data_IF_459615721567
#
_entry.id   IF_459615721567
#
_cell.length_a   1.000
_cell.length_b   1.000
_cell.length_c   1.000
_cell.angle_alpha   90.00
_cell.angle_beta   90.00
_cell.angle_gamma   90.00
#
_symmetry.space_group_name_H-M   'P 1'
#
loop_
_entity.id
_entity.type
_entity.pdbx_description
1 polymer ?
#
# COMPACT_ATOMS: atom_id res chain seq x y z
N UNK A 1 5.01 -1.16 -2.89
CA UNK A 1 5.68 -0.85 -1.45
C UNK A 1 5.60 -2.06 -0.35
N UNK A 2 6.32 -2.32 0.08
CA UNK A 2 6.43 -3.47 1.31
C UNK A 2 5.94 -3.14 2.88
N UNK A 3 5.91 -3.83 3.89
CA UNK A 3 6.28 -3.62 5.32
C UNK A 3 6.95 -4.57 5.60
N UNK A 4 6.50 -4.67 7.07
CA UNK A 4 7.75 -5.68 8.05
C UNK A 4 6.48 -7.06 8.12
N UNK A 5 7.84 -7.77 8.42
CA UNK A 5 8.84 -7.56 8.13
C UNK A 5 10.12 -7.87 6.71
N UNK A 6 9.97 -6.98 5.71
CA UNK A 6 9.89 -7.32 4.50
C UNK A 6 10.67 -6.19 3.99
N UNK A 7 11.25 -6.11 2.99
CA UNK A 7 11.99 -5.07 2.43
C UNK A 7 11.47 -4.96 1.10
N UNK A 8 12.51 -4.35 -0.28
CA UNK A 8 11.51 -3.92 -1.66
C UNK A 8 11.88 -5.32 -2.36
N UNK A 9 12.99 -6.25 -1.74
CA UNK A 9 13.18 -7.55 -2.40
C UNK A 9 11.90 -8.52 -2.63
N UNK A 10 10.69 -8.37 -1.46
CA UNK A 10 9.55 -8.82 -1.98
C UNK A 10 9.07 -9.14 -3.54
N UNK A 11 9.56 -8.00 -4.02
CA UNK A 11 9.50 -7.49 -5.56
C UNK A 11 9.74 -8.48 -6.84
N UNK A 12 10.80 -9.13 -6.70
CA UNK A 12 11.99 -9.59 -7.43
C UNK A 12 10.96 -10.15 -8.48
N UNK A 13 10.26 -11.22 -8.11
CA UNK A 13 9.55 -11.80 -8.74
C UNK A 13 8.78 -11.41 -9.60
N UNK A 14 8.40 -10.63 -9.14
CA UNK A 14 6.67 -9.53 -9.93
C UNK A 14 7.21 -8.51 -10.94
N UNK A 15 8.59 -7.90 -10.47
CA UNK A 15 8.74 -6.58 -11.35
C UNK A 15 8.70 -7.70 -13.02
N UNK A 16 9.36 -8.46 -13.36
CA UNK A 16 9.38 -9.08 -14.39
C UNK A 16 8.44 -9.43 -15.18
N UNK A 17 7.29 -9.45 -14.25
CA UNK A 17 5.95 -10.16 -15.05
C UNK A 17 5.01 -8.65 -15.25
N UNK A 18 5.37 -7.46 -14.36
CA UNK A 18 4.86 -5.92 -14.33
C UNK A 18 5.65 -5.13 -15.16
N UNK A 19 7.39 -5.53 -16.09
CA UNK A 19 7.34 -4.54 -17.00
C UNK A 19 7.93 -5.59 -18.43
N UNK A 20 7.33 -6.63 -18.28
CA UNK A 20 7.60 -7.46 -19.96
C UNK A 20 6.19 -7.37 -20.23
N UNK A 21 5.88 -7.05 -21.78
CA UNK A 21 4.98 -7.26 -22.76
C UNK A 21 4.23 -8.70 -22.33
N UNK A 22 2.54 -8.37 -22.19
CA UNK A 22 1.89 -9.49 -22.56
C UNK A 22 0.61 -9.17 -23.29
N UNK A 23 0.51 -10.01 -23.87
CA UNK A 23 -0.84 -10.25 -25.04
C UNK A 23 -2.46 -9.68 -24.47
N UNK A 24 -3.22 -9.17 -24.94
CA UNK A 24 -4.31 -8.56 -24.34
C UNK A 24 -3.92 -6.94 -23.51
N UNK A 25 -2.63 -6.70 -23.05
CA UNK A 25 -2.55 -5.19 -22.90
C UNK A 25 -1.88 -4.59 -23.66
N UNK A 26 -2.08 -2.97 -24.00
CA UNK A 26 -1.51 -2.48 -24.86
C UNK A 26 -0.66 -1.13 -23.86
N UNK A 27 -0.11 -1.89 -22.51
CA UNK A 27 0.97 -1.03 -21.43
C UNK A 27 1.87 -2.11 -21.07
N UNK A 28 3.05 -1.91 -20.17
CA UNK A 28 3.69 -2.09 -19.67
C UNK A 28 3.73 -0.85 -18.41
N UNK A 29 4.09 -1.68 -16.67
CA UNK A 29 4.65 -0.86 -15.67
C UNK A 29 5.88 -0.71 -15.93
N UNK A 30 6.44 0.46 -16.10
CA UNK A 30 7.67 1.02 -15.11
C UNK A 30 6.92 0.57 -13.57
N UNK A 31 8.19 0.37 -13.01
CA UNK A 31 8.00 -0.15 -11.14
C UNK A 31 9.08 0.40 -11.04
N UNK A 32 8.97 1.25 -9.39
CA UNK A 32 9.43 2.04 -8.59
C UNK A 32 9.19 0.94 -7.34
N UNK A 33 10.19 0.16 -7.16
CA UNK A 33 10.28 -0.79 -5.94
C UNK A 33 11.34 -0.05 -4.91
N UNK A 34 10.57 0.84 -4.31
CA UNK A 34 11.54 1.26 -2.67
C UNK A 34 11.57 0.27 -1.03
N UNK A 35 12.59 0.48 -0.42
CA UNK A 35 12.48 0.27 1.17
C UNK A 35 11.98 1.39 1.72
N UNK A 36 11.21 1.18 2.62
CA UNK A 36 10.80 2.31 3.57
C UNK A 36 11.67 3.10 4.50
N UNK A 37 11.37 4.10 4.45
CA UNK A 37 12.62 5.12 5.89
C UNK A 37 12.89 4.22 6.98
N UNK A 38 13.75 3.86 6.93
CA UNK A 38 14.74 3.19 8.27
C UNK A 38 14.60 1.51 7.74
N UNK A 39 14.42 0.72 6.43
CA UNK A 39 13.78 -0.28 6.22
C UNK A 39 14.98 -0.58 4.84
N UNK A 40 15.84 -1.95 4.92
CA UNK A 40 16.65 -2.42 3.83
C UNK A 40 17.55 -1.46 3.53
N UNK A 41 17.59 -0.75 2.92
CA UNK A 41 18.81 0.09 2.18
C UNK A 41 18.75 1.79 2.58
N UNK A 42 17.47 1.92 2.65
CA UNK A 42 17.44 3.21 2.97
C UNK A 42 17.59 3.56 4.19
N UNK A 43 17.80 4.97 4.38
CA UNK A 43 18.48 5.67 5.81
C UNK A 43 16.84 5.78 6.94
N UNK A 44 17.10 5.73 8.46
CA UNK A 44 16.41 6.13 8.94
C UNK A 44 15.91 7.25 9.50
N UNK A 45 15.01 7.22 10.43
CA UNK A 45 15.21 9.02 10.77
C UNK A 45 16.18 9.19 12.03
N UNK A 46 16.76 10.44 12.42
CA UNK A 46 17.10 10.67 13.85
C UNK A 46 16.03 11.95 14.73
N UNK A 47 15.16 11.87 15.04
CA UNK A 47 14.25 12.62 14.62
C UNK A 47 12.93 11.57 15.09
N UNK A 48 12.10 11.89 16.17
CA UNK A 48 11.15 11.34 16.46
C UNK A 48 9.67 11.86 15.44
N UNK A 49 8.59 10.70 15.04
CA UNK A 49 7.55 11.38 14.23
C UNK A 49 7.27 11.10 13.16
N UNK A 50 8.33 9.99 12.19
CA UNK A 50 8.15 9.32 11.22
C UNK A 50 7.03 8.43 11.23
N UNK A 51 5.51 8.57 11.31
CA UNK A 51 4.37 8.17 11.03
C UNK A 51 4.55 7.91 9.16
N UNK A 52 3.50 6.80 9.14
CA UNK A 52 2.99 6.32 7.56
C UNK A 52 2.68 8.21 6.97
N UNK A 53 2.16 8.91 7.49
CA UNK A 53 1.80 9.86 6.83
C UNK A 53 2.78 10.37 6.57
N UNK A 54 4.03 11.04 7.63
CA UNK A 54 4.97 11.45 7.13
C UNK A 54 6.55 10.36 5.87
N UNK A 55 6.36 9.25 5.98
CA UNK A 55 6.34 8.68 4.72
C UNK A 55 6.04 8.61 3.64
N UNK A 56 4.93 8.82 3.34
CA UNK A 56 3.98 9.61 2.19
C UNK A 56 4.28 10.69 1.44
N UNK A 57 4.56 11.73 2.87
CA UNK A 57 5.35 12.91 2.10
C UNK A 57 6.48 12.89 0.90
N UNK A 58 7.73 11.34 1.55
CA UNK A 58 8.73 11.35 1.61
C UNK A 58 9.01 10.41 0.26
N UNK A 59 7.78 9.05 0.17
CA UNK A 59 7.36 8.89 -1.30
C UNK A 59 7.13 9.58 -2.52
N UNK A 60 6.12 10.61 -2.21
CA UNK A 60 5.18 11.68 -2.67
C UNK A 60 6.47 12.39 -3.83
N UNK A 61 7.61 12.84 -2.68
CA UNK A 61 8.90 13.90 -3.24
C UNK A 61 9.71 13.10 -3.71
N UNK A 62 9.57 11.74 -3.58
CA UNK A 62 10.78 10.52 -4.49
C UNK A 62 10.26 9.94 -5.93
N UNK A 63 8.86 10.43 -6.12
CA UNK A 63 8.12 10.57 -7.40
C UNK A 63 8.38 11.24 -8.14
N UNK A 64 8.41 12.99 -7.37
CA UNK A 64 8.13 13.94 -8.00
C UNK A 64 9.95 14.08 -8.57
N UNK A 65 11.21 13.62 -7.76
CA UNK A 65 12.21 13.60 -7.99
C UNK A 65 12.83 12.42 -9.50
N UNK A 66 11.84 11.69 -9.42
CA UNK A 66 11.80 11.03 -10.85
C UNK A 66 11.44 11.35 -11.99
N UNK A 67 10.78 12.46 -11.57
CA UNK A 67 9.94 13.49 -12.84
C UNK A 67 8.28 12.52 -13.22
N UNK A 68 8.05 11.66 -11.90
CA UNK A 68 6.67 11.20 -12.14
C UNK A 68 5.44 12.60 -12.12
N UNK A 69 5.06 12.96 -12.67
CA UNK A 69 3.73 13.33 -12.74
C UNK A 69 1.83 13.05 -12.15
N UNK A 70 1.78 11.45 -12.49
CA UNK A 70 0.85 10.82 -12.37
C UNK A 70 1.35 9.31 -11.97
N UNK A 71 0.95 8.52 -11.21
CA UNK A 71 1.23 7.66 -10.93
C UNK A 71 0.35 6.76 -10.02
N UNK A 72 0.61 5.36 -10.47
CA UNK A 72 -0.31 4.21 -9.52
C UNK A 72 0.45 3.82 -8.02
N UNK A 73 -0.16 3.17 -7.45
CA UNK A 73 0.30 2.73 -5.93
C UNK A 73 0.07 1.79 -5.73
N UNK A 74 0.71 0.46 -5.59
CA UNK A 74 0.44 -0.71 -4.78
C UNK A 74 1.34 -0.87 -3.69
N UNK A 75 0.89 -1.70 -2.99
CA UNK A 75 1.44 -1.51 -1.46
C UNK A 75 0.53 -2.71 -0.38
N UNK A 76 1.19 -3.29 0.51
CA UNK A 76 0.74 -4.51 1.70
C UNK A 76 1.13 -3.63 2.74
N UNK A 77 0.89 -4.19 3.90
CA UNK A 77 1.32 -3.62 5.46
C UNK A 77 1.49 -2.50 5.89
N UNK A 78 2.96 -2.17 6.37
CA UNK A 78 3.02 -0.43 6.45
C UNK A 78 3.63 0.18 5.32
N UNK A 79 3.45 -0.02 4.13
CA UNK A 79 3.68 0.26 2.38
C UNK A 79 1.97 0.45 2.35
N UNK A 80 0.36 0.21 3.16
CA UNK A 80 -0.62 -0.18 2.60
C UNK A 80 -1.17 1.66 3.17
N UNK A 81 -0.71 1.16 4.68
CA UNK A 81 -0.79 2.85 5.60
C UNK A 81 0.02 3.93 4.81
N UNK A 82 1.02 3.76 4.64
CA UNK A 82 1.31 4.44 3.65
C UNK A 82 1.09 5.39 2.42
N UNK A 83 0.76 4.14 1.84
CA UNK A 83 -0.15 4.67 0.42
C UNK A 83 -1.36 4.92 0.09
N UNK A 84 -2.14 4.36 1.73
CA UNK A 84 -3.71 5.37 1.61
C UNK A 84 -3.55 6.52 2.24
N UNK A 85 -2.53 7.06 3.12
CA UNK A 85 -2.53 8.54 3.22
C UNK A 85 -1.38 9.32 1.93
N UNK A 86 -0.69 8.31 0.86
CA UNK A 86 -0.59 9.30 -0.08
C UNK A 86 -1.35 9.71 -0.89
N UNK A 87 -2.32 8.38 -1.37
CA UNK A 87 -3.35 8.57 -2.17
C UNK A 87 -5.14 9.56 -1.34
N UNK A 88 -4.91 9.27 0.09
CA UNK A 88 -5.41 10.48 0.22
C UNK A 88 -5.12 12.12 0.31
N UNK A 89 -4.24 12.40 0.23
CA UNK A 89 -3.88 13.72 0.75
C UNK A 89 -2.69 14.41 -1.06
N UNK A 90 -2.29 13.28 -2.07
CA UNK A 90 -2.15 13.63 -3.27
C UNK A 90 -2.55 13.19 -4.18
N UNK A 91 -4.17 13.40 -4.40
CA UNK A 91 -5.35 12.96 -4.98
C UNK A 91 -5.36 13.11 -6.24
N UNK A 92 -4.57 14.21 -7.15
CA UNK A 92 -4.33 14.48 -8.17
C UNK A 92 -3.05 13.97 -8.81
N UNK A 93 -1.93 13.63 -8.04
CA UNK A 93 -0.97 12.92 -8.84
C UNK A 93 -1.26 11.20 -8.48
N UNK A 94 -1.87 10.71 -7.91
CA UNK A 94 -2.29 9.39 -7.67
C UNK A 94 -3.57 9.12 -8.77
N UNK A 95 -2.88 8.34 -9.84
CA UNK A 95 -4.04 7.77 -10.87
C UNK A 95 -4.92 6.29 -10.38
N UNK A 96 -4.14 5.30 -9.16
CA UNK A 96 -5.50 4.58 -8.39
C UNK A 96 -4.29 4.07 -7.29
N UNK A 97 -5.02 3.41 -6.29
CA UNK A 97 -4.44 2.52 -4.98
C UNK A 97 -4.68 1.36 -5.44
N UNK A 98 -4.56 0.34 -5.44
CA UNK A 98 -4.36 -1.13 -5.18
C UNK A 98 -3.18 -1.72 -3.88
N UNK A 99 -4.23 -2.33 -3.31
CA UNK A 99 -3.83 -3.00 -1.94
C UNK A 99 -4.04 -4.34 -1.78
N UNK A 100 -2.84 -5.28 -1.03
CA UNK A 100 -3.35 -6.28 -1.00
C UNK A 100 -3.73 -6.70 0.71
N UNK A 101 -3.60 -5.72 1.65
CA UNK A 101 -4.12 -5.26 3.15
C UNK A 101 -4.82 -4.06 3.13
N UNK A 102 -6.02 -3.88 2.78
CA UNK A 102 -7.32 -2.94 3.24
C UNK A 102 -7.62 -2.67 4.77
N UNK A 103 -7.12 -1.88 5.36
CA UNK A 103 -7.57 -1.68 6.70
C UNK A 103 -7.96 -0.42 6.68
N UNK A 104 -9.24 -0.51 7.70
CA UNK A 104 -9.84 0.77 8.20
C UNK A 104 -10.11 0.75 9.21
N UNK A 105 -9.61 1.89 9.54
CA UNK A 105 -9.36 2.32 11.75
C UNK A 105 -10.77 3.30 11.89
N UNK A 106 -11.84 3.13 10.77
CA UNK A 106 -12.86 4.31 10.86
C UNK A 106 -13.68 3.38 12.13
N UNK A 107 -14.49 4.49 13.47
CA UNK A 107 -14.99 3.84 14.14
C UNK A 107 -15.94 2.60 13.89
N UNK A 108 -16.75 3.38 12.94
CA UNK A 108 -18.17 1.92 12.57
C UNK A 108 -17.17 0.73 11.69
N UNK A 109 -15.90 0.30 11.35
CA UNK A 109 -15.39 -0.70 11.20
C UNK A 109 -14.74 -1.30 12.21
N UNK A 110 -14.42 -0.80 13.51
CA UNK A 110 -13.85 -1.23 14.51
C UNK A 110 -15.28 -1.84 15.06
N UNK A 111 -16.05 -1.22 15.17
CA UNK A 111 -17.46 -1.77 15.96
C UNK A 111 -18.05 -2.88 14.95
N UNK A 112 -17.98 -2.95 13.39
CA UNK A 112 -18.19 -4.33 12.97
C UNK A 112 -17.54 -5.04 13.29
N UNK A 113 -15.90 -4.69 13.12
CA UNK A 113 -14.83 -6.27 13.65
C UNK A 113 -14.97 -6.88 15.19
N UNK A 114 -15.75 -5.57 15.95
CA UNK A 114 -15.89 -6.17 17.22
C UNK A 114 -16.84 -7.39 17.48
N UNK A 115 -18.36 -6.71 17.17
CA UNK A 115 -19.53 -7.34 16.35
C UNK A 115 -19.22 -8.72 15.82
N UNK A 116 -18.62 -8.86 14.90
CA UNK A 116 -18.54 -10.14 13.91
C UNK A 116 -17.77 -11.16 14.49
N UNK A 117 -16.29 -9.94 15.73
CA UNK A 117 -15.42 -11.46 16.09
C UNK A 117 -16.76 -12.10 17.02
N UNK A 118 -17.54 -11.75 17.90
CA UNK A 118 -18.57 -11.83 18.89
C UNK A 118 -19.70 -12.70 18.33
N UNK A 119 -20.17 -12.42 17.48
CA UNK A 119 -21.49 -12.53 16.55
C UNK A 119 -21.40 -12.47 15.12
N UNK A 120 -20.56 -13.43 14.47
CA UNK A 120 -20.11 -13.57 13.10
C UNK A 120 -21.12 -13.21 12.37
N UNK A 121 -22.65 -14.17 12.79
CA UNK A 121 -23.96 -14.16 11.42
C UNK A 121 -24.51 -12.59 11.37
N UNK A 122 -24.24 -11.46 12.55
CA UNK A 122 -24.57 -10.10 12.49
C UNK A 122 -23.74 -9.78 11.12
N UNK A 123 -22.60 -10.10 10.66
CA UNK A 123 -21.54 -8.78 10.37
C UNK A 123 -21.42 -9.37 8.52
N UNK A 124 -21.17 -11.19 9.04
CA UNK A 124 -20.95 -11.89 7.52
C UNK A 124 -21.85 -12.23 6.92
N UNK A 125 -21.87 -12.24 5.62
CA UNK A 125 -22.86 -12.38 4.74
C UNK A 125 -22.85 -14.09 4.52
N UNK A 126 -23.83 -14.13 4.56
CA UNK A 126 -23.83 -16.40 4.39
C UNK A 126 -23.19 -16.91 3.51
N UNK A 127 -23.08 -16.16 2.58
CA UNK A 127 -21.92 -16.68 1.26
C UNK A 127 -20.52 -17.20 1.57
N UNK A 128 -20.44 -16.32 2.55
CA UNK A 128 -19.00 -15.97 3.21
C UNK A 128 -18.83 -16.78 4.54
N UNK A 129 -19.86 -17.13 5.35
CA UNK A 129 -19.73 -18.00 6.48
C UNK A 129 -18.23 -19.14 6.87
N UNK A 130 -18.18 -19.80 5.36
CA UNK A 130 -17.28 -21.00 5.33
C UNK A 130 -15.76 -20.13 5.76
N UNK A 131 -15.43 -18.96 5.48
CA UNK A 131 -14.13 -18.51 5.63
C UNK A 131 -13.93 -18.13 6.69
N UNK A 132 -14.58 -18.51 7.85
CA UNK A 132 -14.54 -17.81 9.25
C UNK A 132 -14.21 -19.40 10.07
#
# INVERSE_FOLDING_TARGET
MHGWPSSSKEFDMAIPMLTTPRSGYDFIFEVVAIDLPGFGFSEGTNKPGLSPLQMSIIMRNLMKRLGFKKYYIQAGDWGSQTGTHLATVFQDEVLGFHTNMPVSSRPISNLKYILGSLFPSFIVEEKHRHRM
#
